data_IF_779771974320
#
_entry.id   IF_779771974320
#
_cell.length_a   1.000
_cell.length_b   1.000
_cell.length_c   1.000
_cell.angle_alpha   90.00
_cell.angle_beta   90.00
_cell.angle_gamma   90.00
#
_symmetry.space_group_name_H-M   'P 1'
#
loop_
_entity.id
_entity.type
_entity.pdbx_description
1 polymer ?
#
# COMPACT_ATOMS: atom_id res chain seq x y z
N UNK A 1 -6.90 -31.83 22.66
CA UNK A 1 -6.46 -30.43 22.11
C UNK A 1 -7.82 -30.11 21.32
N UNK A 2 -8.07 -28.78 22.16
CA UNK A 2 -8.99 -27.72 21.38
C UNK A 2 -9.13 -27.47 20.57
N UNK A 3 -9.75 -27.90 19.45
CA UNK A 3 -10.01 -27.42 17.77
C UNK A 3 -9.89 -26.16 17.76
N UNK A 4 -9.04 -25.46 17.17
CA UNK A 4 -8.78 -23.43 16.79
C UNK A 4 -10.41 -23.40 16.54
N UNK A 5 -10.85 -22.05 17.15
CA UNK A 5 -12.65 -22.08 16.53
C UNK A 5 -12.04 -20.61 15.89
N UNK A 6 -12.49 -21.06 14.35
CA UNK A 6 -12.09 -20.32 13.21
C UNK A 6 -13.16 -19.06 13.46
N UNK A 7 -12.76 -17.70 13.53
CA UNK A 7 -13.53 -17.31 13.86
C UNK A 7 -14.76 -16.45 12.44
N UNK A 8 -16.20 -16.44 12.74
CA UNK A 8 -17.55 -16.27 11.91
C UNK A 8 -16.70 -15.61 10.70
N UNK A 9 -16.29 -13.99 11.52
CA UNK A 9 -16.29 -12.88 10.32
C UNK A 9 -14.90 -12.73 10.79
N UNK A 10 -13.65 -12.08 9.69
CA UNK A 10 -12.58 -11.76 9.29
C UNK A 10 -12.73 -10.50 9.43
N UNK A 11 -11.71 -9.53 10.19
CA UNK A 11 -11.84 -7.94 9.49
C UNK A 11 -10.37 -7.49 9.33
N UNK A 12 -10.50 -6.73 7.96
CA UNK A 12 -9.28 -6.45 7.76
C UNK A 12 -8.99 -4.99 7.91
N UNK A 13 -8.40 -4.04 8.33
CA UNK A 13 -7.74 -3.17 8.50
C UNK A 13 -6.27 -2.34 7.60
N UNK A 14 -6.60 -2.12 6.45
CA UNK A 14 -5.75 -1.52 6.02
C UNK A 14 -5.34 0.38 5.99
N UNK A 15 -4.45 0.61 5.61
CA UNK A 15 -3.70 2.06 5.79
C UNK A 15 -3.21 2.38 4.34
N UNK A 16 -3.89 3.74 3.62
CA UNK A 16 -3.14 4.38 2.01
C UNK A 16 -2.58 5.26 2.99
N UNK A 17 -1.25 5.09 2.48
CA UNK A 17 -0.08 5.94 3.19
C UNK A 17 0.23 7.16 2.34
N UNK A 18 -1.04 7.58 1.45
CA UNK A 18 -0.48 8.97 0.18
C UNK A 18 0.88 9.45 0.30
N UNK A 19 0.35 10.33 1.62
CA UNK A 19 1.17 11.78 2.11
C UNK A 19 1.07 12.57 1.30
N UNK A 20 2.28 13.31 0.52
CA UNK A 20 2.54 14.24 -0.73
C UNK A 20 1.84 13.41 -1.59
N UNK A 21 2.23 12.37 -2.21
CA UNK A 21 1.86 11.94 -3.27
C UNK A 21 0.66 11.75 -3.99
N UNK A 22 -0.63 11.76 -2.87
CA UNK A 22 -1.24 11.96 -2.98
C UNK A 22 -2.00 13.52 -3.68
N UNK A 23 -1.34 14.69 -3.65
CA UNK A 23 -1.34 15.67 -4.17
C UNK A 23 0.13 15.70 -5.84
N UNK A 24 0.31 15.29 -5.69
CA UNK A 24 1.39 14.77 -7.02
C UNK A 24 1.14 13.75 -7.85
N UNK A 25 0.25 12.82 -7.69
CA UNK A 25 -0.59 12.14 -8.60
C UNK A 25 -2.08 12.49 -8.52
N UNK A 26 -2.88 11.92 -8.32
CA UNK A 26 -4.34 12.01 -8.59
C UNK A 26 -4.58 13.15 -8.21
N UNK A 27 -3.85 13.83 -7.42
CA UNK A 27 -5.02 15.23 -6.69
C UNK A 27 -3.73 16.30 -7.30
N UNK A 28 -3.06 15.88 -8.49
CA UNK A 28 -2.55 17.22 -9.15
C UNK A 28 -3.47 18.27 -9.47
N UNK A 29 -3.37 19.18 -8.95
CA UNK A 29 -3.75 20.35 -9.78
C UNK A 29 -3.18 21.61 -9.79
N UNK A 30 -3.20 22.82 -10.83
CA UNK A 30 -2.64 24.21 -11.39
C UNK A 30 -2.63 24.96 -9.87
N UNK A 31 -3.55 24.79 -9.06
CA UNK A 31 -4.11 25.89 -8.35
C UNK A 31 -3.82 25.05 -7.15
N UNK A 32 -3.12 23.72 -6.46
CA UNK A 32 -2.17 23.34 -5.40
C UNK A 32 -1.18 23.92 -4.71
N UNK A 33 -1.53 24.17 -3.68
CA UNK A 33 -0.73 25.56 -2.87
C UNK A 33 0.45 24.52 -1.63
N UNK A 34 0.68 25.67 -0.64
CA UNK A 34 1.56 24.84 0.32
C UNK A 34 0.27 23.94 1.11
N UNK A 35 -0.10 24.73 1.73
CA UNK A 35 -1.60 23.87 2.24
C UNK A 35 -1.63 22.68 2.11
N UNK A 36 -2.20 22.32 0.47
CA UNK A 36 -2.57 21.26 0.46
C UNK A 36 -1.27 20.15 0.44
N UNK A 37 0.06 20.45 0.18
CA UNK A 37 0.79 19.87 0.40
C UNK A 37 1.30 19.34 1.94
N UNK A 38 0.98 20.68 2.96
CA UNK A 38 1.19 20.03 4.03
C UNK A 38 0.22 19.20 5.05
N UNK A 39 -0.84 18.82 4.50
CA UNK A 39 -1.78 17.92 4.55
C UNK A 39 -0.74 16.45 4.63
N UNK A 40 -0.22 16.24 3.56
CA UNK A 40 0.67 15.10 3.47
C UNK A 40 2.18 15.40 4.05
N UNK A 41 2.67 15.90 4.50
CA UNK A 41 3.53 15.96 6.07
C UNK A 41 2.56 15.74 7.24
N UNK A 42 1.87 16.52 7.35
CA UNK A 42 0.89 16.20 8.73
C UNK A 42 0.56 14.35 8.50
N UNK A 43 0.31 13.88 7.27
CA UNK A 43 0.33 11.94 7.30
C UNK A 43 1.13 11.53 7.82
N UNK A 44 2.56 11.88 6.86
CA UNK A 44 3.72 11.59 7.72
C UNK A 44 4.08 11.44 9.34
N UNK A 45 4.40 12.81 9.66
CA UNK A 45 4.68 13.36 11.21
C UNK A 45 3.72 13.24 12.28
N UNK A 46 2.28 13.26 11.72
CA UNK A 46 1.59 13.01 13.05
C UNK A 46 0.54 11.86 12.71
N UNK A 47 -0.15 11.74 11.37
CA UNK A 47 -0.54 10.47 11.02
C UNK A 47 0.13 9.13 11.30
N UNK A 48 0.92 8.61 10.68
CA UNK A 48 1.16 7.57 10.97
C UNK A 48 2.01 7.51 12.81
N UNK A 49 2.66 7.91 13.47
CA UNK A 49 3.10 8.27 14.64
C UNK A 49 1.75 7.74 15.28
N UNK A 50 0.95 8.41 15.13
CA UNK A 50 -0.81 7.78 15.62
C UNK A 50 -1.01 6.51 15.95
N UNK A 51 -1.50 6.56 14.34
CA UNK A 51 -2.32 5.32 13.88
C UNK A 51 -1.33 4.36 14.45
N UNK A 52 0.11 3.98 14.71
CA UNK A 52 1.03 2.99 15.13
C UNK A 52 0.61 2.77 16.34
N UNK A 53 0.87 4.07 17.30
CA UNK A 53 0.23 3.81 18.69
C UNK A 53 -1.19 3.37 19.18
N UNK A 54 -2.00 3.61 17.95
CA UNK A 54 -3.00 2.85 18.15
C UNK A 54 -3.72 1.63 18.07
N UNK A 55 -2.66 0.82 17.33
CA UNK A 55 -2.34 -0.51 16.41
C UNK A 55 -1.68 -1.38 17.57
N UNK A 56 -0.88 -0.72 18.29
CA UNK A 56 -0.17 -1.30 19.41
C UNK A 56 -0.31 -0.83 20.71
N UNK A 57 -1.43 0.16 20.91
CA UNK A 57 -2.49 0.00 22.21
C UNK A 57 -3.46 -1.03 22.20
N UNK A 58 -4.37 -1.82 21.04
CA UNK A 58 -4.70 -2.50 20.56
C UNK A 58 -4.38 -3.99 20.37
N UNK A 59 -3.09 -4.02 20.12
CA UNK A 59 -2.36 -5.50 19.96
C UNK A 59 -2.43 -6.06 18.65
N UNK A 60 -2.58 -4.77 17.18
CA UNK A 60 -2.91 -5.47 16.22
C UNK A 60 -1.93 -4.92 15.30
N UNK A 61 -0.74 -4.39 16.03
CA UNK A 61 0.12 -3.30 14.70
C UNK A 61 0.76 -4.45 14.01
N UNK A 62 1.00 -6.13 14.09
CA UNK A 62 1.47 -6.61 13.14
C UNK A 62 0.29 -7.21 12.30
N UNK A 63 -1.13 -6.73 12.29
CA UNK A 63 -2.33 -7.06 12.10
C UNK A 63 -2.76 -6.42 10.95
N UNK A 64 -2.06 -5.18 10.48
CA UNK A 64 -2.70 -4.66 9.95
C UNK A 64 -1.80 -4.16 8.11
N UNK A 65 -2.30 -3.49 7.12
CA UNK A 65 -1.42 -3.60 5.95
C UNK A 65 -1.39 -2.12 5.33
N UNK A 66 -0.32 -1.67 5.18
CA UNK A 66 -0.20 -0.42 4.96
C UNK A 66 0.36 -0.61 3.39
N UNK A 67 -0.84 -0.12 2.28
CA UNK A 67 -0.56 0.61 0.82
C UNK A 67 0.66 1.77 0.78
N UNK A 68 1.88 2.03 0.63
CA UNK A 68 2.87 2.69 0.23
C UNK A 68 3.10 3.28 -0.82
N UNK A 69 2.63 4.24 -1.30
CA UNK A 69 3.43 4.89 -2.34
C UNK A 69 5.27 4.70 -2.56
N UNK A 70 5.65 4.09 -3.82
CA UNK A 70 7.47 4.78 -3.80
C UNK A 70 7.93 5.84 -3.47
N UNK A 71 7.14 7.05 -3.52
CA UNK A 71 7.42 8.66 -3.42
C UNK A 71 6.92 8.82 -1.56
N UNK A 72 5.82 8.38 -0.92
CA UNK A 72 6.15 8.14 -0.14
C UNK A 72 7.13 7.57 1.12
N UNK A 73 7.45 6.38 0.73
CA UNK A 73 8.78 5.47 1.19
C UNK A 73 9.97 5.97 1.12
N UNK A 74 10.58 6.79 0.15
CA UNK A 74 11.22 8.02 0.05
C UNK A 74 11.04 9.27 0.68
N UNK A 75 10.12 9.32 0.78
CA UNK A 75 10.11 10.83 1.16
C UNK A 75 10.25 11.17 3.01
N UNK A 76 9.19 9.76 3.56
CA UNK A 76 9.68 9.97 4.85
C UNK A 76 10.10 8.63 5.14
N UNK A 77 11.32 8.60 5.25
CA UNK A 77 12.01 6.91 5.60
C UNK A 77 12.03 6.71 7.17
N UNK A 78 12.12 7.85 7.74
CA UNK A 78 11.13 7.47 9.55
C UNK A 78 10.01 6.90 9.54
N UNK A 79 9.02 7.29 8.76
CA UNK A 79 7.54 7.03 9.10
C UNK A 79 7.60 5.21 8.08
N UNK A 80 8.41 5.44 7.33
CA UNK A 80 8.28 4.00 6.69
C UNK A 80 9.35 2.99 7.39
N UNK A 81 10.71 3.34 8.13
CA UNK A 81 11.18 2.66 9.02
C UNK A 81 10.68 2.52 9.98
N UNK A 82 9.61 3.15 10.92
CA UNK A 82 8.56 3.08 12.08
C UNK A 82 7.51 1.92 11.88
N UNK A 83 6.83 1.85 10.35
CA UNK A 83 5.73 1.01 9.60
C UNK A 83 6.49 -0.38 9.90
N UNK A 84 7.22 -0.63 9.06
CA UNK A 84 8.20 -1.80 8.84
C UNK A 84 8.60 -2.04 10.40
N UNK A 85 9.28 -1.79 11.44
CA UNK A 85 9.34 -2.31 12.41
C UNK A 85 8.14 -2.58 13.49
N UNK A 86 7.06 -1.92 12.86
CA UNK A 86 5.63 -2.42 13.90
C UNK A 86 5.46 -3.53 13.46
N UNK A 87 5.71 -4.25 12.30
CA UNK A 87 5.71 -5.94 11.71
C UNK A 87 4.14 -6.03 10.99
N UNK A 88 3.85 -4.30 10.75
CA UNK A 88 2.60 -4.43 9.71
C UNK A 88 3.54 -4.75 8.82
N UNK A 89 1.99 -5.44 7.76
CA UNK A 89 2.64 -5.80 6.57
C UNK A 89 2.34 -4.47 5.34
N UNK A 90 3.43 -4.50 4.68
CA UNK A 90 3.22 -3.41 3.49
C UNK A 90 3.32 -3.72 2.31
N UNK A 91 2.66 -3.15 1.41
CA UNK A 91 2.15 -3.16 0.59
C UNK A 91 2.12 -2.30 -0.90
N UNK A 92 2.06 -2.31 -2.25
CA UNK A 92 2.44 -1.59 -3.02
C UNK A 92 1.43 -0.58 -3.39
N UNK A 93 1.23 0.23 -3.76
CA UNK A 93 0.69 1.89 -3.90
C UNK A 93 1.00 2.61 -4.88
N UNK A 94 1.32 2.42 -6.05
CA UNK A 94 2.31 3.08 -7.26
C UNK A 94 3.68 3.82 -6.52
N UNK A 95 3.72 4.74 -7.40
CA UNK A 95 4.98 5.48 -7.22
C UNK A 95 4.53 6.79 -6.78
N UNK A 96 3.87 7.66 -7.27
CA UNK A 96 3.65 9.44 -6.91
C UNK A 96 2.21 9.20 -6.90
N UNK A 97 1.31 8.36 -6.70
CA UNK A 97 -0.19 8.05 -6.34
C UNK A 97 -0.75 8.39 -8.05
N UNK A 98 -0.48 7.91 -8.89
CA UNK A 98 -0.78 8.45 -10.16
C UNK A 98 -1.99 7.33 -10.61
N UNK A 99 -3.08 8.35 -12.02
CA UNK A 99 -4.05 7.55 -11.61
C UNK A 99 -3.74 6.04 -12.56
N UNK A 100 -3.33 4.60 -12.48
CA UNK A 100 -2.91 3.71 -12.83
C UNK A 100 -3.83 3.70 -14.45
N UNK A 101 -5.34 3.75 -14.62
CA UNK A 101 -5.78 3.63 -15.68
C UNK A 101 -5.38 4.69 -17.18
N UNK A 102 -4.69 5.29 -16.76
CA UNK A 102 -4.60 6.62 -17.09
C UNK A 102 -2.83 6.01 -17.87
N UNK A 103 -2.17 5.04 -17.20
CA UNK A 103 -0.44 4.59 -17.65
C UNK A 103 -0.33 4.05 -18.84
N UNK A 104 0.46 3.56 -19.40
CA UNK A 104 0.37 2.72 -20.95
C UNK A 104 1.13 1.27 -20.06
N UNK A 105 0.78 -0.13 -20.59
CA UNK A 105 0.96 -1.51 -20.34
C UNK A 105 2.04 -1.19 -19.48
N UNK A 106 3.45 -0.43 -20.47
CA UNK A 106 5.14 -0.47 -20.47
C UNK A 106 5.24 0.87 -19.26
N UNK A 107 4.36 1.64 -18.61
CA UNK A 107 4.28 2.71 -17.45
C UNK A 107 4.08 2.03 -16.41
N UNK A 108 2.70 1.56 -16.35
CA UNK A 108 1.96 0.80 -15.67
C UNK A 108 3.16 0.04 -14.44
N UNK A 109 3.66 -1.28 -15.52
CA UNK A 109 5.16 -2.02 -15.20
C UNK A 109 6.01 -1.53 -14.33
N UNK A 110 6.47 0.00 -15.33
CA UNK A 110 7.79 0.23 -14.58
C UNK A 110 7.45 0.98 -13.20
N UNK A 111 6.08 1.50 -12.69
CA UNK A 111 5.82 1.84 -11.81
C UNK A 111 6.20 1.09 -10.88
N UNK A 112 4.97 -0.26 -11.24
CA UNK A 112 4.90 -1.45 -10.05
C UNK A 112 6.26 -1.97 -9.61
N UNK A 113 7.32 -1.88 -10.39
CA UNK A 113 8.67 -2.55 -10.25
C UNK A 113 9.58 -1.86 -9.49
N UNK A 114 9.10 -0.13 -10.15
CA UNK A 114 10.13 1.10 -9.05
C UNK A 114 9.25 0.58 -7.70
N UNK A 115 8.31 0.70 -7.70
CA UNK A 115 6.94 0.66 -5.96
C UNK A 115 8.01 -0.28 -5.27
N UNK A 116 8.06 -1.62 -5.76
CA UNK A 116 8.32 -2.77 -5.10
C UNK A 116 9.92 -2.70 -4.65
N UNK A 117 10.84 -2.15 -5.31
CA UNK A 117 12.25 -1.88 -5.65
C UNK A 117 12.66 -1.56 -4.27
N UNK A 118 11.61 0.51 -3.98
CA UNK A 118 11.97 0.99 -3.21
C UNK A 118 11.41 0.71 -1.85
N UNK A 119 10.35 0.32 -1.51
CA UNK A 119 10.02 -0.47 -0.50
C UNK A 119 10.64 -1.47 0.35
N UNK A 120 11.19 -2.87 -0.67
CA UNK A 120 12.29 -3.52 -0.11
C UNK A 120 13.68 -2.50 -0.11
N UNK A 121 14.10 -1.79 -0.48
CA UNK A 121 15.26 -0.56 -0.05
C UNK A 121 14.96 -0.26 1.23
N UNK A 122 13.45 0.29 1.74
CA UNK A 122 13.21 0.52 2.64
C UNK A 122 13.13 -0.29 3.93
N UNK A 123 13.58 -1.60 3.32
CA UNK A 123 13.68 -2.89 4.32
C UNK A 123 12.23 -3.58 4.43
N UNK A 124 11.22 -3.32 3.77
CA UNK A 124 9.92 -4.07 4.04
C UNK A 124 10.42 -5.49 2.92
N UNK A 125 9.77 -6.67 3.80
CA UNK A 125 9.80 -8.12 3.27
C UNK A 125 9.22 -7.60 1.28
N UNK A 126 9.39 -8.86 0.43
CA UNK A 126 9.06 -8.66 -1.11
C UNK A 126 6.94 -8.15 -0.68
N UNK A 127 6.80 -7.22 -1.29
CA UNK A 127 5.07 -6.96 -1.01
C UNK A 127 4.16 -7.98 -1.91
N UNK A 128 3.71 -8.52 -1.29
CA UNK A 128 2.60 -9.75 -2.10
C UNK A 128 1.04 -9.01 -2.74
N UNK A 129 0.76 -8.00 -1.82
CA UNK A 129 -0.18 -6.86 -2.15
C UNK A 129 -0.02 -5.48 -2.96
N UNK A 130 -0.97 -5.37 -3.77
CA UNK A 130 -0.61 -4.36 -4.31
C UNK A 130 -2.23 -3.33 -4.52
N UNK A 131 -2.62 -2.18 -4.55
CA UNK A 131 -3.56 -1.30 -4.69
C UNK A 131 -3.34 -0.69 -5.42
N UNK A 132 -4.61 -0.20 -6.49
CA UNK A 132 -4.37 0.86 -7.44
C UNK A 132 -4.66 1.62 -6.68
N UNK A 133 -4.18 3.09 -7.25
CA UNK A 133 -4.45 4.63 -6.97
C UNK A 133 -5.71 5.05 -7.33
N UNK A 134 -6.72 5.36 -6.40
CA UNK A 134 -8.00 6.03 -7.04
C UNK A 134 -8.74 4.80 -6.93
N UNK A 135 -8.23 3.23 -7.02
CA UNK A 135 -9.12 2.20 -6.89
C UNK A 135 -8.90 2.27 -8.61
N UNK A 136 -8.29 2.90 -9.48
CA UNK A 136 -8.63 2.94 -11.08
C UNK A 136 -7.52 1.43 -11.69
N UNK A 137 -8.16 0.79 -12.34
CA UNK A 137 -7.07 0.06 -13.26
C UNK A 137 -7.43 -0.05 -14.75
N UNK A 138 -6.54 -0.63 -15.28
CA UNK A 138 -7.04 -1.02 -16.75
C UNK A 138 -6.79 -2.37 -17.14
N UNK A 139 -7.94 -3.27 -17.83
CA UNK A 139 -8.42 -3.93 -18.25
C UNK A 139 -7.40 -5.52 -17.73
N UNK A 140 -6.29 -4.51 -18.77
CA UNK A 140 -4.60 -5.79 -18.61
C UNK A 140 -3.87 -5.69 -16.80
N UNK A 141 -4.29 -4.79 -15.79
CA UNK A 141 -3.66 -4.73 -14.90
C UNK A 141 -3.63 -5.89 -14.16
N UNK A 142 -4.65 -6.95 -14.04
CA UNK A 142 -4.64 -8.30 -13.01
C UNK A 142 -3.62 -9.36 -14.02
N UNK A 143 -3.51 -9.08 -15.22
CA UNK A 143 -2.64 -10.09 -15.73
C UNK A 143 -0.85 -9.77 -15.47
N UNK A 144 -0.79 -8.22 -15.75
CA UNK A 144 0.66 -7.61 -14.96
C UNK A 144 1.10 -7.96 -13.78
N UNK A 145 -0.15 -7.72 -12.32
CA UNK A 145 0.23 -8.46 -11.24
C UNK A 145 0.47 -9.53 -11.27
N UNK A 146 0.03 -10.55 -11.58
CA UNK A 146 0.00 -12.37 -11.90
C UNK A 146 1.47 -11.98 -12.33
N UNK A 147 1.63 -11.60 -13.75
CA UNK A 147 3.40 -11.65 -14.02
C UNK A 147 4.29 -11.29 -13.22
N UNK A 148 3.81 -9.86 -12.40
CA UNK A 148 4.79 -9.74 -11.32
C UNK A 148 4.62 -10.94 -10.20
N UNK A 149 3.93 -11.32 -10.01
CA UNK A 149 4.01 -12.09 -8.65
C UNK A 149 3.35 -11.96 -7.70
N UNK A 150 2.17 -10.81 -7.55
CA UNK A 150 1.57 -10.47 -6.51
C UNK A 150 0.49 -11.48 -6.42
N UNK A 151 0.11 -11.35 -4.87
CA UNK A 151 -1.15 -12.65 -4.40
C UNK A 151 -2.25 -12.01 -4.20
N UNK A 152 -2.26 -10.80 -4.00
CA UNK A 152 -3.64 -9.74 -4.29
C UNK A 152 -3.72 -8.71 -5.08
N UNK A 153 -4.67 -8.39 -5.38
CA UNK A 153 -5.44 -6.64 -5.77
C UNK A 153 -5.89 -6.04 -4.82
N UNK A 154 -5.98 -5.24 -4.01
CA UNK A 154 -6.88 -4.30 -3.03
C UNK A 154 -8.12 -3.50 -3.62
N UNK A 155 -8.63 -3.94 -5.10
CA UNK A 155 -9.42 -3.56 -5.42
C UNK A 155 -10.50 -4.81 -5.75
N UNK A 156 -9.79 -5.93 -6.15
CA UNK A 156 -10.18 -7.33 -6.47
C UNK A 156 -9.53 -8.65 -5.91
N UNK A 157 -9.46 -9.38 -5.16
CA UNK A 157 -9.14 -10.39 -4.61
C UNK A 157 -8.51 -11.39 -6.58
N UNK A 158 -7.15 -11.18 -6.42
CA UNK A 158 -6.86 -12.35 -7.75
C UNK A 158 -6.80 -13.76 -7.23
N UNK A 159 -8.25 -14.44 -7.71
CA UNK A 159 -7.84 -15.82 -7.77
C UNK A 159 -7.25 -16.60 -8.48
N UNK A 160 -5.72 -16.77 -7.76
CA UNK A 160 -4.55 -17.71 -8.41
C UNK A 160 -4.90 -19.10 -8.20
N UNK A 161 -5.68 -19.87 -9.06
CA UNK A 161 -6.00 -21.36 -8.95
C UNK A 161 -4.17 -22.20 -8.87
N UNK A 162 -3.77 -22.05 -7.63
CA UNK A 162 -3.08 -23.49 -7.60
C UNK A 162 -2.27 -23.52 -5.69
N UNK A 163 -2.60 -22.51 -5.52
CA UNK A 163 -1.65 -22.48 -4.06
C UNK A 163 -3.07 -22.14 -3.06
N UNK A 164 -2.72 -23.15 -2.01
CA UNK A 164 -3.91 -24.09 -1.09
C UNK A 164 -4.06 -22.17 -0.21
N UNK A 165 -5.11 -21.62 0.16
CA UNK A 165 -5.43 -20.52 1.41
C UNK A 165 -4.50 -19.49 1.41
N UNK A 166 -4.77 -18.41 1.19
CA UNK A 166 -5.31 -17.16 2.49
C UNK A 166 -6.63 -16.24 2.02
N UNK A 167 -7.42 -16.77 2.63
CA UNK A 167 -8.43 -15.44 2.63
C UNK A 167 -8.17 -14.64 3.96
N UNK A 168 -8.06 -13.24 3.92
CA UNK A 168 -8.22 -12.28 4.98
C UNK A 168 -9.43 -12.41 5.50
#
# INVERSE_FOLDING_TARGET
MATPISPKIRVVLSIDFDAVSGWLGTGAHPDNNLADYSSGFFAAHVGVPRLLRLFAKHGIASHVTWFVPGHSAESFPEAMAAIVASGAEVACHGYAHEDAAKLSPEQERDVIVRCVEVLQQAGAPRPSGWRAPLYSVREGTLELLEELGFEYGGFVLLYASDFGLLFL
#
